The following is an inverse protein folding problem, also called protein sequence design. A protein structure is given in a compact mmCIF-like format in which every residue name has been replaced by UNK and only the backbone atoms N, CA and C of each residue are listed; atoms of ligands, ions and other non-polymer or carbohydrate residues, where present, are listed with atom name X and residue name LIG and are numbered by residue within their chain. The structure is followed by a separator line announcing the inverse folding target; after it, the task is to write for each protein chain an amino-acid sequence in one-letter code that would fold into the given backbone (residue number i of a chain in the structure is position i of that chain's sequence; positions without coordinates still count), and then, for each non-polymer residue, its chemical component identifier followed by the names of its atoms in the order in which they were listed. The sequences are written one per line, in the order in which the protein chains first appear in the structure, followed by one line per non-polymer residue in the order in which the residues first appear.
data_IF_965408013547
#
_entry.id   IF_965408013547
#
_cell.length_a   1.000
_cell.length_b   1.000
_cell.length_c   1.000
_cell.angle_alpha   90.00
_cell.angle_beta   90.00
_cell.angle_gamma   90.00
#
_symmetry.space_group_name_H-M   'P 1'
#
loop_
_entity.id
_entity.type
_entity.pdbx_description
1 polymer ?
#
# COMPACT_ATOMS: atom_id res chain seq x y z
N UNK A 1 -52.79 -23.78 -25.97
CA UNK A 1 -51.43 -23.75 -24.79
C UNK A 1 -50.78 -24.38 -25.56
N UNK A 2 -49.49 -23.24 -25.84
CA UNK A 2 -48.37 -23.94 -26.29
C UNK A 2 -47.05 -24.01 -25.27
N UNK A 3 -46.98 -25.24 -25.13
CA UNK A 3 -45.53 -25.83 -24.20
C UNK A 3 -44.19 -25.23 -25.08
N UNK A 4 -43.38 -24.17 -24.65
CA UNK A 4 -42.31 -24.20 -24.82
C UNK A 4 -41.32 -25.80 -25.71
N UNK A 5 -40.85 -25.73 -26.17
CA UNK A 5 -40.00 -26.70 -26.63
C UNK A 5 -39.05 -26.98 -25.58
N UNK A 6 -38.45 -28.41 -25.05
CA UNK A 6 -37.45 -28.15 -23.92
C UNK A 6 -36.08 -27.28 -23.98
N UNK A 7 -36.09 -27.29 -25.77
CA UNK A 7 -34.41 -26.20 -26.42
C UNK A 7 -34.97 -24.79 -25.99
N UNK A 8 -35.83 -24.65 -25.80
CA UNK A 8 -36.22 -22.84 -25.63
C UNK A 8 -35.59 -22.52 -23.98
N UNK A 9 -36.45 -23.41 -23.70
CA UNK A 9 -36.62 -23.53 -21.61
C UNK A 9 -34.61 -23.70 -21.17
N UNK A 10 -34.39 -24.74 -21.67
CA UNK A 10 -32.80 -24.74 -21.78
C UNK A 10 -32.06 -23.81 -21.92
N UNK A 11 -32.10 -23.17 -23.10
CA UNK A 11 -31.61 -22.11 -23.71
C UNK A 11 -31.56 -20.65 -22.85
N UNK A 12 -32.52 -20.39 -22.41
CA UNK A 12 -33.43 -19.50 -21.63
C UNK A 12 -32.50 -19.63 -19.95
N UNK A 13 -32.51 -20.73 -19.37
CA UNK A 13 -32.05 -20.90 -18.39
C UNK A 13 -30.42 -20.96 -18.18
N UNK A 14 -30.05 -21.21 -19.71
CA UNK A 14 -28.48 -21.54 -19.72
C UNK A 14 -28.06 -19.86 -20.07
N UNK A 15 -28.80 -18.89 -20.73
CA UNK A 15 -28.63 -17.62 -20.42
C UNK A 15 -28.84 -16.76 -19.64
N UNK A 16 -29.54 -17.40 -18.28
CA UNK A 16 -29.90 -16.62 -16.81
C UNK A 16 -28.52 -16.89 -16.16
N UNK A 17 -28.11 -18.71 -16.04
CA UNK A 17 -27.13 -19.11 -15.56
C UNK A 17 -25.88 -18.18 -15.87
N UNK A 18 -25.63 -17.45 -16.94
CA UNK A 18 -24.51 -17.04 -17.52
C UNK A 18 -24.65 -15.41 -17.41
N UNK A 19 -25.80 -15.04 -17.38
CA UNK A 19 -25.95 -13.93 -16.57
C UNK A 19 -26.01 -13.13 -15.47
N UNK A 20 -26.15 -14.37 -14.19
CA UNK A 20 -25.61 -14.44 -12.77
C UNK A 20 -24.15 -14.40 -12.28
N UNK A 21 -23.71 -15.68 -13.53
CA UNK A 21 -22.00 -15.81 -13.24
C UNK A 21 -21.49 -14.48 -13.66
N UNK A 22 -21.81 -13.44 -14.45
CA UNK A 22 -21.34 -12.45 -14.93
C UNK A 22 -21.12 -11.40 -14.28
N UNK A 23 -22.48 -11.53 -13.40
CA UNK A 23 -22.65 -10.60 -12.50
C UNK A 23 -21.68 -11.18 -11.02
N UNK A 24 -21.62 -11.73 -10.96
CA UNK A 24 -20.68 -12.57 -10.02
C UNK A 24 -19.70 -12.26 -10.32
N UNK A 25 -18.57 -12.34 -11.26
CA UNK A 25 -17.45 -12.12 -11.60
C UNK A 25 -17.28 -10.37 -11.61
N UNK A 26 -18.14 -9.67 -11.98
CA UNK A 26 -17.95 -8.32 -11.78
C UNK A 26 -17.88 -8.06 -10.62
N UNK A 27 -18.69 -8.39 -9.47
CA UNK A 27 -18.98 -7.97 -8.34
C UNK A 27 -17.94 -8.54 -7.50
N UNK A 28 -17.29 -10.08 -7.83
CA UNK A 28 -16.10 -10.29 -7.26
C UNK A 28 -15.04 -9.22 -7.43
N UNK A 29 -14.58 -8.86 -8.74
CA UNK A 29 -13.50 -8.10 -9.37
C UNK A 29 -13.53 -6.49 -8.33
N UNK A 30 -14.42 -6.04 -8.11
CA UNK A 30 -14.72 -4.86 -7.52
C UNK A 30 -14.69 -4.84 -6.10
N UNK A 31 -15.14 -5.79 -5.47
CA UNK A 31 -14.69 -6.15 -3.91
C UNK A 31 -13.04 -6.53 -4.12
N UNK A 32 -12.50 -7.13 -4.85
CA UNK A 32 -10.94 -7.89 -4.68
C UNK A 32 -10.07 -6.08 -4.86
N UNK A 33 -10.72 -5.43 -5.70
CA UNK A 33 -9.97 -4.31 -6.10
C UNK A 33 -10.41 -3.38 -5.08
N UNK A 34 -11.41 -2.98 -4.27
CA UNK A 34 -11.61 -2.40 -3.32
C UNK A 34 -10.68 -2.67 -2.14
N UNK A 35 -10.54 -4.47 -2.07
CA UNK A 35 -9.68 -4.90 -0.45
C UNK A 35 -8.16 -4.18 -0.97
N UNK A 36 -7.82 -4.92 -2.43
CA UNK A 36 -6.77 -4.78 -2.39
C UNK A 36 -6.07 -2.76 -1.80
N UNK A 37 -6.78 -1.75 -2.33
CA UNK A 37 -6.61 -0.57 -1.75
C UNK A 37 -6.77 -0.84 -0.87
N UNK A 38 -7.43 -0.86 -0.04
CA UNK A 38 -8.03 -0.79 1.87
C UNK A 38 -6.81 -1.57 2.14
N UNK A 39 -5.47 -2.55 1.42
CA UNK A 39 -4.42 -3.31 1.75
C UNK A 39 -3.24 -2.59 1.64
N UNK A 40 -3.40 -2.47 0.80
CA UNK A 40 -2.24 -0.99 0.16
C UNK A 40 -1.74 0.12 1.16
N UNK A 41 -3.35 0.68 1.35
CA UNK A 41 -3.33 2.54 2.28
C UNK A 41 -2.90 1.63 3.88
N UNK A 42 -3.37 0.59 4.53
CA UNK A 42 -2.81 0.09 5.40
C UNK A 42 -1.50 -0.85 5.61
N UNK A 43 -1.21 -1.24 4.77
CA UNK A 43 0.34 -1.85 4.57
C UNK A 43 1.27 -0.68 4.37
N UNK A 44 1.13 0.12 3.55
CA UNK A 44 1.76 1.62 3.48
C UNK A 44 2.04 2.09 5.19
N UNK A 45 1.17 2.57 5.84
CA UNK A 45 1.14 3.09 7.07
C UNK A 45 1.75 2.29 7.98
N UNK A 46 1.49 1.10 8.16
CA UNK A 46 2.69 -0.01 8.94
C UNK A 46 4.01 0.35 8.54
N UNK A 47 3.86 0.07 7.46
CA UNK A 47 5.60 0.16 6.79
C UNK A 47 5.78 1.63 7.18
N UNK A 48 5.39 2.22 7.25
CA UNK A 48 5.88 4.21 7.36
C UNK A 48 6.03 4.07 9.09
N UNK A 49 5.36 2.98 9.38
CA UNK A 49 5.45 3.50 11.27
C UNK A 49 6.92 2.50 11.72
N UNK A 50 6.88 1.32 10.63
CA UNK A 50 7.80 0.46 11.11
C UNK A 50 9.28 1.53 10.61
N UNK A 51 9.35 2.01 9.37
CA UNK A 51 10.64 3.29 8.81
C UNK A 51 10.72 4.16 9.69
N UNK A 52 10.13 4.65 10.67
CA UNK A 52 10.34 6.05 11.41
C UNK A 52 10.94 5.66 12.95
N UNK A 53 10.25 4.08 13.38
CA UNK A 53 11.08 3.54 14.09
C UNK A 53 12.40 3.11 14.16
N UNK A 54 12.65 2.34 13.07
CA UNK A 54 13.98 2.23 12.31
C UNK A 54 14.72 3.25 12.54
N UNK A 55 14.55 4.14 11.85
CA UNK A 55 15.75 5.77 11.45
C UNK A 55 15.23 6.21 13.34
N UNK A 56 14.28 6.34 14.12
CA UNK A 56 14.68 6.99 15.42
C UNK A 56 15.82 6.24 16.52
N UNK A 57 16.02 4.77 16.32
CA UNK A 57 16.90 3.89 16.61
C UNK A 57 18.15 4.17 15.94
N UNK A 58 18.42 4.52 14.60
CA UNK A 58 19.05 4.72 13.52
C UNK A 58 20.30 5.48 14.09
N UNK A 59 21.71 5.03 14.36
CA UNK A 59 23.05 5.86 14.35
C UNK A 59 24.01 6.24 13.12
N UNK A 60 24.52 6.83 12.94
CA UNK A 60 25.74 6.84 11.93
C UNK A 60 26.38 5.78 12.00
N UNK A 61 27.22 4.54 11.57
CA UNK A 61 28.42 3.24 11.55
C UNK A 61 27.68 2.39 12.24
N UNK A 62 26.91 2.96 13.08
CA UNK A 62 26.16 1.31 13.64
C UNK A 62 25.42 0.82 12.95
N UNK A 63 26.30 -0.67 13.50
CA UNK A 63 25.53 -1.98 12.01
C UNK A 63 25.25 -1.30 10.75
N UNK A 64 25.92 -0.59 9.92
CA UNK A 64 25.34 0.37 8.80
C UNK A 64 24.93 -1.06 7.50
N UNK A 65 25.86 -2.12 7.46
CA UNK A 65 25.37 -3.26 6.37
C UNK A 65 23.73 -3.78 7.05
N UNK A 66 23.71 -3.99 8.31
CA UNK A 66 22.30 -4.52 8.57
C UNK A 66 21.18 -3.65 8.59
N UNK A 67 21.84 -2.10 8.99
CA UNK A 67 20.51 -1.31 8.18
C UNK A 67 20.08 -1.07 7.01
N UNK A 68 20.85 -1.00 6.34
CA UNK A 68 20.85 -0.96 4.90
C UNK A 68 20.08 -2.09 4.10
N UNK A 69 20.62 -3.80 4.47
CA UNK A 69 20.01 -4.54 4.50
C UNK A 69 18.12 -4.37 5.07
N UNK A 70 17.76 -3.47 5.84
CA UNK A 70 16.33 -3.48 6.80
C UNK A 70 15.81 -2.50 5.22
N UNK A 71 16.55 -1.56 5.11
CA UNK A 71 15.79 -0.55 4.01
C UNK A 71 15.53 -0.96 3.04
N UNK A 72 16.69 -2.06 2.22
CA UNK A 72 16.01 -2.95 1.46
C UNK A 72 14.90 -3.82 1.00
N UNK A 73 14.92 -4.29 2.05
CA UNK A 73 13.47 -5.17 2.69
C UNK A 73 12.32 -4.16 2.46
N UNK A 74 12.44 -3.25 2.93
CA UNK A 74 11.58 -2.45 2.84
C UNK A 74 10.90 -1.46 1.91
N UNK A 75 12.15 -1.11 1.07
CA UNK A 75 12.35 -0.72 -0.45
C UNK A 75 11.17 -1.98 -0.89
N UNK A 76 11.60 -3.01 -1.36
CA UNK A 76 10.55 -4.16 -1.57
C UNK A 76 9.26 -4.19 -1.21
N UNK A 77 9.32 -4.12 -0.16
CA UNK A 77 7.56 -4.02 0.57
C UNK A 77 6.92 -2.41 -0.21
N UNK A 78 7.28 -1.56 0.05
CA UNK A 78 6.77 -1.08 -0.77
C UNK A 78 6.44 -0.75 -2.48
N UNK A 79 7.20 -1.76 -3.11
CA UNK A 79 6.75 -1.91 -4.74
C UNK A 79 5.80 -2.50 -4.16
N UNK A 80 5.68 -3.80 -3.47
CA UNK A 80 4.27 -4.69 -3.34
C UNK A 80 3.32 -3.74 -3.78
N UNK A 81 3.44 -3.12 -2.74
CA UNK A 81 1.68 -2.15 -1.85
C UNK A 81 1.67 -1.75 -2.88
N UNK A 82 2.23 -0.93 -3.47
CA UNK A 82 2.51 0.17 -5.14
C UNK A 82 1.73 -0.60 -6.17
N UNK A 83 1.95 -1.60 -6.66
CA UNK A 83 1.32 -2.37 -7.72
C UNK A 83 0.06 -2.89 -7.28
N UNK A 84 -0.51 -2.70 -6.33
CA UNK A 84 -1.69 -2.73 -5.89
C UNK A 84 -2.87 -1.39 -5.35
N UNK A 85 -1.88 -0.62 -5.57
CA UNK A 85 -2.30 0.89 -5.01
C UNK A 85 -3.14 1.70 -6.08
N UNK A 86 -4.03 2.51 -5.48
CA UNK A 86 -4.72 3.21 -6.38
C UNK A 86 -3.87 4.67 -6.54
N UNK A 87 -4.18 5.77 -7.44
CA UNK A 87 -3.80 7.05 -7.56
C UNK A 87 -2.98 7.67 -6.36
N UNK A 88 -3.86 7.84 -5.25
CA UNK A 88 -4.15 8.65 -4.01
C UNK A 88 -2.96 7.96 -3.53
N UNK A 89 -3.16 6.51 -2.66
CA UNK A 89 -2.49 5.85 -2.18
C UNK A 89 -0.84 5.76 -2.56
N UNK A 90 -0.55 5.48 -4.25
CA UNK A 90 0.19 5.48 -5.09
C UNK A 90 1.26 6.55 -4.74
N UNK A 91 0.84 7.61 -4.75
CA UNK A 91 1.74 8.85 -4.12
C UNK A 91 2.54 9.20 -3.12
N UNK A 92 1.92 8.81 -2.08
CA UNK A 92 2.67 8.22 -0.85
C UNK A 92 3.19 7.30 -0.73
N UNK A 93 3.37 6.06 -1.37
CA UNK A 93 4.22 5.02 -1.61
C UNK A 93 5.05 4.90 -2.70
N UNK A 94 4.97 6.11 -3.63
CA UNK A 94 5.97 6.64 -4.69
C UNK A 94 6.87 6.98 -3.75
N UNK A 95 6.70 7.86 -2.69
CA UNK A 95 7.47 9.40 -2.29
C UNK A 95 7.84 8.34 -0.78
N UNK A 96 7.45 7.22 -0.44
CA UNK A 96 8.25 6.31 1.20
C UNK A 96 9.49 5.78 -0.57
N UNK A 97 8.87 5.11 -1.54
CA UNK A 97 10.07 4.64 -2.39
C UNK A 97 11.00 5.16 -2.64
N UNK A 98 10.78 6.53 -2.91
CA UNK A 98 12.03 7.64 -3.41
C UNK A 98 13.02 7.46 -1.78
N UNK A 99 12.41 8.00 -0.89
CA UNK A 99 13.17 8.47 0.59
C UNK A 99 13.91 6.89 0.66
N UNK A 100 13.39 5.49 0.67
CA UNK A 100 13.89 4.10 1.17
C UNK A 100 15.50 4.39 -0.28
N UNK A 101 14.83 4.33 -1.60
CA UNK A 101 16.12 4.19 -2.71
C UNK A 101 17.23 5.16 -2.32
N UNK A 102 17.15 6.45 -2.13
CA UNK A 102 17.80 7.48 -1.35
C UNK A 102 18.80 7.17 -0.12
N UNK A 103 18.26 6.31 1.04
CA UNK A 103 18.89 5.82 1.94
C UNK A 103 19.77 4.36 1.67
N UNK A 104 19.23 3.65 0.61
CA UNK A 104 19.74 2.57 0.25
C UNK A 104 21.00 2.90 -0.68
N UNK A 105 21.14 3.89 -1.68
CA UNK A 105 21.94 3.65 -2.33
C UNK A 105 22.83 5.29 -2.34
N UNK A 106 22.93 5.52 -0.91
CA UNK A 106 23.84 6.68 -0.16
C UNK A 106 25.01 5.80 0.31
N UNK A 107 26.34 6.13 -0.48
CA UNK A 107 27.67 5.17 -0.32
C UNK A 107 27.87 5.37 1.19
N UNK A 108 27.42 6.61 2.07
CA UNK A 108 28.00 6.56 2.99
C UNK A 108 27.00 5.89 4.54
N UNK A 109 26.40 4.83 3.70
CA UNK A 109 24.81 4.36 4.83
C UNK A 109 25.63 3.34 5.38
N UNK A 110 26.53 2.79 4.25
CA UNK A 110 27.59 1.38 4.40
C UNK A 110 28.81 1.65 5.30
N UNK A 111 29.11 3.08 5.62
CA UNK A 111 30.42 2.96 5.90
C UNK A 111 30.58 3.09 7.33
N UNK A 112 31.28 2.52 8.20
CA UNK A 112 31.12 2.19 9.72
C UNK A 112 32.19 3.31 10.31
N UNK A 113 32.99 3.77 9.60
CA UNK A 113 34.44 5.16 9.98
C UNK A 113 34.09 6.18 8.89
N UNK A 114 32.75 6.91 9.38
CA UNK A 114 32.70 8.51 8.73
C UNK A 114 33.38 9.42 9.52
N UNK A 115 33.89 10.25 8.72
CA UNK A 115 34.45 11.38 9.44
C UNK A 115 33.22 12.73 10.18
N UNK A 116 33.74 13.15 11.28
CA UNK A 116 32.77 14.47 11.72
C UNK A 116 31.81 15.32 10.74
N UNK A 117 31.75 15.50 9.32
CA UNK A 117 31.19 16.18 8.39
C UNK A 117 30.41 15.02 7.79
N UNK A 118 30.68 14.39 7.40
CA UNK A 118 29.69 13.05 6.50
C UNK A 118 28.98 12.71 7.35
N UNK A 119 29.32 12.36 8.64
CA UNK A 119 28.34 12.34 9.62
C UNK A 119 27.32 12.89 9.95
N UNK A 120 27.90 14.77 10.64
CA UNK A 120 26.67 14.98 10.61
C UNK A 120 25.52 15.47 9.42
N UNK A 121 26.33 15.09 7.93
CA UNK A 121 25.54 15.44 6.54
C UNK A 121 24.25 14.56 6.49
N UNK A 122 25.08 13.02 6.99
CA UNK A 122 24.06 11.45 6.94
C UNK A 122 23.17 11.97 7.83
N UNK A 123 23.43 12.25 9.24
CA UNK A 123 21.79 12.54 10.43
C UNK A 123 21.23 13.58 9.67
N UNK A 124 21.75 14.59 9.23
CA UNK A 124 20.62 15.75 8.78
C UNK A 124 19.85 14.95 7.97
N UNK A 125 20.41 14.18 6.54
CA UNK A 125 19.64 13.56 5.17
C UNK A 125 18.57 12.19 6.38
N UNK A 126 19.15 11.77 6.89
CA UNK A 126 17.97 11.11 7.77
C UNK A 126 16.87 11.83 8.37
N UNK A 127 17.15 12.52 9.29
CA UNK A 127 16.30 13.02 9.68
C UNK A 127 15.07 14.17 9.23
N UNK A 128 15.89 14.52 7.83
CA UNK A 128 15.06 15.30 6.74
C UNK A 128 14.21 14.15 5.99
N UNK A 129 14.60 12.96 5.67
CA UNK A 129 13.63 11.79 5.62
C UNK A 129 12.36 10.94 6.03
N UNK A 130 13.18 11.16 7.82
CA UNK A 130 12.50 10.98 8.76
C UNK A 130 11.00 11.98 9.36
N UNK A 131 11.20 13.22 8.80
CA UNK A 131 9.88 14.46 8.66
C UNK A 131 9.27 14.27 7.51
N UNK A 132 9.83 13.51 6.63
CA UNK A 132 8.98 13.37 5.10
C UNK A 132 8.53 11.94 5.30
N UNK A 133 8.60 11.16 6.01
CA UNK A 133 8.13 10.01 5.82
C UNK A 133 6.68 9.95 6.92
N UNK A 134 7.08 10.89 7.90
CA UNK A 134 5.88 11.29 9.29
C UNK A 134 4.60 11.90 7.78
N UNK A 135 4.78 12.67 6.96
CA UNK A 135 4.47 13.23 5.88
C UNK A 135 3.05 12.53 5.53
N UNK A 136 4.26 11.26 4.72
CA UNK A 136 3.35 10.15 3.64
C UNK A 136 2.52 9.46 5.00
N UNK A 137 3.36 8.86 6.33
CA UNK A 137 2.14 8.21 7.04
C UNK A 137 1.10 8.96 7.46
N UNK A 138 0.79 10.36 7.28
CA UNK A 138 0.03 11.37 7.53
C UNK A 138 -0.76 11.14 6.56
N UNK A 139 -0.65 11.26 5.12
CA UNK A 139 -1.36 10.90 4.23
C UNK A 139 -2.57 10.10 4.17
N UNK A 140 -1.45 8.71 4.30
CA UNK A 140 -2.30 7.47 4.10
C UNK A 140 -3.10 7.33 5.02
N UNK A 141 -2.89 7.35 6.33
CA UNK A 141 -4.25 7.90 7.31
C UNK A 141 -5.09 8.59 7.30
N UNK A 142 -5.27 9.67 6.35
CA UNK A 142 -6.10 10.14 6.02
C UNK A 142 -6.76 9.64 4.64
N UNK A 143 -6.06 8.77 3.96
CA UNK A 143 -7.02 8.44 2.61
C UNK A 143 -7.60 7.13 3.39
N UNK A 144 -7.26 6.48 4.74
CA UNK A 144 -7.68 5.44 5.35
C UNK A 144 -9.09 6.06 5.99
N UNK A 145 -8.89 7.48 6.84
CA UNK A 145 -9.96 7.86 7.44
C UNK A 145 -11.49 8.44 6.15
N UNK A 146 -10.84 8.52 5.21
CA UNK A 146 -11.41 9.75 4.30
C UNK A 146 -12.90 8.37 3.53
N UNK A 147 -11.90 7.21 3.74
CA UNK A 147 -12.44 5.58 2.70
C UNK A 147 -13.35 5.23 4.13
N UNK A 148 -13.40 5.02 5.21
CA UNK A 148 -14.15 4.78 6.23
C UNK A 148 -15.43 5.66 5.89
N UNK A 149 -15.68 7.16 5.41
CA UNK A 149 -16.85 7.95 5.26
C UNK A 149 -18.04 6.95 4.32
N UNK A 150 -17.27 5.99 3.46
CA UNK A 150 -18.00 5.46 2.40
C UNK A 150 -17.97 4.45 2.41
N UNK A 151 -17.40 3.35 3.38
CA UNK A 151 -17.54 1.95 3.65
C UNK A 151 -18.52 1.81 4.97
N UNK A 152 -18.72 2.72 5.89
CA UNK A 152 -19.97 3.20 6.75
C UNK A 152 -21.39 3.51 6.04
N UNK A 153 -21.29 3.91 4.68
CA UNK A 153 -22.30 4.48 4.36
C UNK A 153 -23.00 2.83 3.64
N UNK A 154 -22.23 1.86 2.55
CA UNK A 154 -22.00 0.93 2.09
C UNK A 154 -22.65 0.12 3.12
N UNK A 155 -21.98 -0.22 4.14
CA UNK A 155 -22.26 -1.33 4.73
C UNK A 155 -24.29 -0.57 5.89
N UNK A 156 -24.29 0.40 6.19
CA UNK A 156 -25.69 0.70 6.12
C UNK A 156 -26.44 0.66 5.47
N UNK A 157 -26.16 1.04 3.96
CA UNK A 157 -27.02 0.58 2.94
C UNK A 157 -27.54 -0.92 2.53
N UNK A 158 -26.69 -1.96 2.94
CA UNK A 158 -26.94 -3.28 2.93
C UNK A 158 -28.00 -3.84 3.81
N UNK A 159 -28.60 -2.92 5.17
CA UNK A 159 -29.31 -3.54 6.07
C UNK A 159 -30.75 -3.32 5.37
N UNK A 160 -31.45 -4.03 4.18
CA UNK A 160 -32.56 -4.31 4.03
C UNK A 160 -33.25 -5.43 5.06
N UNK A 161 -34.37 -4.73 5.13
CA UNK A 161 -35.32 -5.54 5.94
C UNK A 161 -35.97 -6.85 4.93
#
# INVERSE_FOLDING_TARGET
MIIPALSEQLNHQQAECLDQITKFIQQYDQNLEQRLRESAIAGGEQLAAQLLEELSDWEPGRKPVQFKKKMQRHLMKVQVLLANADPEAGSSLEAMMAHLDSIVNDPAIESKNLGSDTRSQLQQKMQEIRIKLLDEQRNLQLLATDDVGLSKATVMSFKFR
#
